data_IF_907771320482
#
_entry.id   IF_907771320482
#
_cell.length_a   1.000
_cell.length_b   1.000
_cell.length_c   1.000
_cell.angle_alpha   90.00
_cell.angle_beta   90.00
_cell.angle_gamma   90.00
#
_symmetry.space_group_name_H-M   'P 1'
#
loop_
_entity.id
_entity.type
_entity.pdbx_description
1 polymer ?
#
# COMPACT_ATOMS: atom_id res chain seq x y z
N UNK A 1 -15.85 -9.05 17.84
CA UNK A 1 -15.38 -7.89 18.24
C UNK A 1 -13.94 -7.30 17.77
N UNK A 2 -12.50 -8.63 17.59
CA UNK A 2 -11.36 -8.16 17.26
C UNK A 2 -11.63 -8.44 15.72
N UNK A 3 -12.16 -9.56 15.17
CA UNK A 3 -12.44 -9.82 13.95
C UNK A 3 -12.79 -9.15 13.08
N UNK A 4 -14.15 -8.34 13.28
CA UNK A 4 -15.11 -7.34 12.32
C UNK A 4 -14.35 -5.72 12.18
N UNK A 5 -13.65 -5.63 13.51
CA UNK A 5 -12.82 -4.08 13.54
C UNK A 5 -11.98 -4.53 12.35
N UNK A 6 -10.95 -5.65 11.51
CA UNK A 6 -10.25 -5.69 10.77
C UNK A 6 -10.87 -6.38 9.64
N UNK A 7 -12.41 -6.29 9.46
CA UNK A 7 -13.02 -7.46 8.17
C UNK A 7 -12.60 -6.39 6.98
N UNK A 8 -12.86 -4.93 6.52
CA UNK A 8 -12.47 -4.40 5.72
C UNK A 8 -11.08 -4.55 4.88
N UNK A 9 -10.48 -4.75 6.00
CA UNK A 9 -8.36 -5.74 5.40
C UNK A 9 -9.01 -6.56 4.43
N UNK A 10 -10.03 -7.32 4.45
CA UNK A 10 -10.17 -8.50 3.08
C UNK A 10 -10.71 -8.02 1.88
N UNK A 11 -10.82 -6.90 2.11
CA UNK A 11 -11.09 -5.95 0.63
C UNK A 11 -10.62 -4.46 0.69
N UNK A 12 -9.41 -4.12 1.18
CA UNK A 12 -8.91 -3.29 1.37
C UNK A 12 -8.45 -1.88 0.25
N UNK A 13 -8.87 -2.34 -1.11
CA UNK A 13 -8.72 -1.34 -2.34
C UNK A 13 -10.10 -0.87 -2.56
N UNK A 14 -10.76 -1.51 -2.32
CA UNK A 14 -12.57 -1.70 -2.30
C UNK A 14 -13.17 -0.44 -1.16
N UNK A 15 -12.82 -0.79 -0.26
CA UNK A 15 -13.10 -0.49 0.89
C UNK A 15 -12.29 1.44 1.26
N UNK A 16 -11.21 1.41 0.54
CA UNK A 16 -10.33 2.76 0.48
C UNK A 16 -11.08 2.95 -0.21
N UNK A 17 -11.31 2.51 -1.83
CA UNK A 17 -12.48 3.90 -2.45
C UNK A 17 -13.51 4.33 -2.28
N UNK A 18 -14.67 3.50 -1.68
CA UNK A 18 -15.75 3.45 -1.16
C UNK A 18 -15.16 4.71 -0.17
N UNK A 19 -14.63 5.24 1.06
CA UNK A 19 -14.67 5.93 2.25
C UNK A 19 -13.86 6.99 1.41
N UNK A 20 -13.14 7.80 2.51
CA UNK A 20 -11.65 8.37 2.45
C UNK A 20 -10.67 8.87 1.50
N UNK A 21 -11.00 7.83 0.40
CA UNK A 21 -10.05 7.60 -0.83
C UNK A 21 -11.40 7.99 -2.29
N UNK A 22 -12.67 8.04 -1.94
CA UNK A 22 -13.50 8.05 -3.38
C UNK A 22 -12.84 9.15 -4.29
N UNK A 23 -12.26 10.20 -3.47
CA UNK A 23 -11.90 11.07 -4.87
C UNK A 23 -10.65 10.63 -5.94
N UNK A 24 -10.20 9.67 -5.97
CA UNK A 24 -9.36 8.33 -6.46
C UNK A 24 -9.47 7.50 -7.20
N UNK A 25 -11.20 7.55 -6.99
CA UNK A 25 -12.20 6.56 -7.92
C UNK A 25 -12.49 6.59 -9.21
N UNK A 26 -12.19 5.72 -10.08
CA UNK A 26 -13.20 5.82 -11.37
C UNK A 26 -13.45 4.29 -11.70
N UNK A 27 -14.71 3.76 -11.77
CA UNK A 27 -15.74 3.11 -12.12
C UNK A 27 -17.36 3.01 -11.54
N UNK A 28 -17.51 2.23 -11.47
CA UNK A 28 -19.35 1.51 -11.18
C UNK A 28 -19.52 1.82 -9.48
N UNK A 29 -20.94 1.61 -9.43
CA UNK A 29 -21.25 1.34 -7.88
C UNK A 29 -20.40 -0.49 -7.43
N UNK A 30 -20.25 -1.01 -8.51
CA UNK A 30 -19.74 -2.63 -8.12
C UNK A 30 -18.42 -2.63 -8.65
N UNK A 31 -17.69 -1.91 -9.03
CA UNK A 31 -16.02 -2.23 -9.33
C UNK A 31 -15.37 -0.65 -9.45
N UNK A 32 -14.45 -1.02 -8.69
CA UNK A 32 -13.64 0.78 -9.13
C UNK A 32 -11.92 0.57 -9.39
N UNK A 33 -11.35 0.82 -9.57
CA UNK A 33 -9.48 1.44 -9.45
C UNK A 33 -9.23 2.64 -8.93
N UNK A 34 -8.35 3.18 -8.81
CA UNK A 34 -7.28 3.97 -8.47
C UNK A 34 -7.73 4.80 -9.74
N UNK A 35 -7.02 5.73 -10.13
CA UNK A 35 -6.88 6.51 -11.39
C UNK A 35 -5.50 6.47 -11.58
N UNK A 36 -5.23 6.39 -12.95
CA UNK A 36 -4.17 5.54 -13.54
C UNK A 36 -2.55 6.46 -13.42
N UNK A 37 -2.65 7.24 -12.55
CA UNK A 37 -1.82 8.05 -12.21
C UNK A 37 -1.51 8.36 -10.58
N UNK A 38 -2.55 7.24 -9.74
CA UNK A 38 -2.14 7.19 -8.26
C UNK A 38 -1.70 5.74 -8.14
N UNK A 39 -2.69 4.75 -8.78
CA UNK A 39 -2.13 3.32 -7.79
C UNK A 39 -2.63 2.22 -9.17
N UNK A 40 -2.04 1.43 -9.69
CA UNK A 40 -2.47 0.63 -10.71
C UNK A 40 -3.36 -0.55 -10.00
N UNK A 41 -4.34 -0.16 -8.70
CA UNK A 41 -4.89 -1.51 -7.95
C UNK A 41 -7.05 -1.17 -8.39
N UNK A 42 -7.55 -2.06 -8.39
CA UNK A 42 -8.58 -2.26 -8.28
C UNK A 42 -9.40 -3.25 -7.28
N UNK A 43 -10.74 -2.63 -6.75
CA UNK A 43 -11.20 -3.28 -5.73
C UNK A 43 -12.74 -3.47 -6.73
N UNK A 44 -13.73 -4.44 -6.04
CA UNK A 44 -14.99 -4.41 -6.19
C UNK A 44 -15.86 -4.78 -5.11
N UNK A 45 -17.48 -4.91 -5.21
CA UNK A 45 -18.83 -5.54 -4.24
C UNK A 45 -18.61 -6.82 -4.98
N UNK A 46 -18.24 -7.95 -3.89
CA UNK A 46 -18.59 -9.17 -4.07
C UNK A 46 -20.47 -9.78 -4.61
N UNK A 47 -20.79 -8.56 -3.58
CA UNK A 47 -22.60 -8.97 -3.69
C UNK A 47 -22.68 -8.31 -5.18
N UNK A 48 -22.37 -7.20 -5.86
CA UNK A 48 -22.73 -6.39 -7.08
C UNK A 48 -22.02 -7.23 -7.79
N UNK A 49 -21.10 -7.30 -7.97
CA UNK A 49 -19.92 -7.34 -9.23
C UNK A 49 -20.50 -8.03 -10.10
N UNK A 50 -20.49 -7.35 -11.98
CA UNK A 50 -21.09 -8.27 -12.69
C UNK A 50 -19.99 -8.66 -13.63
N UNK A 51 -18.70 -8.05 -13.71
CA UNK A 51 -17.60 -8.31 -14.43
C UNK A 51 -16.62 -7.01 -14.84
N UNK A 52 -15.46 -7.21 -15.54
CA UNK A 52 -14.41 -6.14 -15.48
C UNK A 52 -14.78 -5.55 -16.99
N UNK A 53 -15.59 -5.91 -17.29
CA UNK A 53 -16.15 -4.92 -18.53
C UNK A 53 -16.92 -3.85 -18.27
N UNK A 54 -17.40 -3.36 -17.18
CA UNK A 54 -17.77 -2.55 -16.09
C UNK A 54 -16.64 -1.16 -15.91
N UNK A 55 -15.06 -1.61 -16.09
CA UNK A 55 -14.06 -0.89 -15.90
C UNK A 55 -13.75 -0.60 -17.44
N UNK A 56 -14.35 -0.99 -18.47
CA UNK A 56 -13.95 -0.36 -20.15
C UNK A 56 -13.33 1.23 -20.51
N UNK A 57 -14.20 1.92 -19.89
CA UNK A 57 -14.04 3.50 -19.70
C UNK A 57 -12.92 4.03 -19.24
N UNK A 58 -12.15 3.72 -18.20
CA UNK A 58 -11.21 3.50 -17.36
C UNK A 58 -9.81 2.49 -17.74
N UNK A 59 -9.73 2.20 -18.80
CA UNK A 59 -8.88 0.70 -18.82
C UNK A 59 -8.55 0.76 -20.47
N UNK A 60 -7.16 1.15 -20.70
CA UNK A 60 -6.45 0.98 -21.45
C UNK A 60 -6.96 -0.10 -22.38
N UNK A 61 -7.37 -0.38 -23.62
CA UNK A 61 -8.22 -1.43 -24.45
C UNK A 61 -6.99 -2.63 -24.61
N UNK A 62 -5.75 -2.72 -24.27
CA UNK A 62 -4.90 -3.55 -24.39
C UNK A 62 -3.64 -3.44 -23.26
N UNK A 63 -3.32 -4.72 -22.80
CA UNK A 63 -1.27 -4.37 -22.34
C UNK A 63 -1.44 -3.74 -20.99
N UNK A 64 -2.45 -2.57 -20.34
CA UNK A 64 -3.05 -2.36 -19.04
C UNK A 64 -2.83 -3.68 -18.34
N UNK A 65 -1.89 -3.42 -17.17
CA UNK A 65 -2.07 -4.42 -15.57
C UNK A 65 -2.52 -3.45 -14.60
N UNK A 66 -3.72 -4.22 -13.69
CA UNK A 66 -3.76 -3.87 -12.55
C UNK A 66 -3.50 -5.02 -11.35
N UNK A 67 -3.50 -4.57 -10.22
CA UNK A 67 -3.70 -5.17 -8.57
C UNK A 67 -5.23 -5.24 -8.23
N UNK A 68 -5.95 -6.77 -7.89
CA UNK A 68 -6.63 -7.44 -6.91
C UNK A 68 -6.20 -7.85 -5.40
N UNK A 69 -6.38 -6.56 -4.57
CA UNK A 69 -6.10 -7.50 -3.31
C UNK A 69 -7.45 -8.48 -2.34
N UNK A 70 -7.07 -9.65 -2.30
CA UNK A 70 -7.94 -10.56 -1.94
C UNK A 70 -7.98 -11.23 -2.56
N UNK A 71 -9.92 -11.35 -2.58
CA UNK A 71 -10.41 -12.90 -3.83
C UNK A 71 -10.23 -12.11 -5.39
N UNK A 72 -9.86 -13.20 -5.89
CA UNK A 72 -9.89 -12.91 -7.25
C UNK A 72 -11.03 -13.24 -7.92
N UNK A 73 -11.73 -12.31 -8.57
CA UNK A 73 -13.04 -12.70 -9.35
C UNK A 73 -13.11 -13.60 -10.13
N UNK A 74 -14.00 -13.94 -11.11
CA UNK A 74 -13.87 -14.95 -12.20
C UNK A 74 -13.47 -13.62 -13.36
N UNK A 75 -12.59 -13.63 -14.31
CA UNK A 75 -12.00 -13.12 -15.09
C UNK A 75 -12.92 -13.13 -16.30
N UNK A 76 -13.14 -12.13 -17.25
CA UNK A 76 -13.64 -12.74 -18.57
C UNK A 76 -12.54 -12.93 -19.66
N UNK A 77 -12.61 -13.70 -20.70
CA UNK A 77 -11.97 -13.72 -21.36
C UNK A 77 -10.79 -13.34 -22.06
N UNK A 78 -10.78 -12.20 -22.24
CA UNK A 78 -9.52 -11.10 -22.71
C UNK A 78 -8.88 -10.63 -22.00
N UNK A 79 -9.08 -11.25 -20.33
CA UNK A 79 -8.30 -10.93 -18.97
C UNK A 79 -7.42 -12.25 -18.76
N UNK A 80 -6.33 -11.79 -18.43
CA UNK A 80 -5.35 -12.98 -17.95
C UNK A 80 -4.63 -12.71 -15.99
N UNK A 81 -4.62 -13.83 -15.53
CA UNK A 81 -3.71 -13.49 -14.23
C UNK A 81 -2.47 -13.55 -14.97
N UNK A 82 -1.45 -12.93 -14.66
CA UNK A 82 -0.05 -12.66 -14.54
C UNK A 82 0.42 -13.06 -13.82
N UNK A 83 0.23 -13.00 -12.34
CA UNK A 83 1.06 -13.07 -10.92
C UNK A 83 0.42 -12.96 -10.03
N UNK A 84 0.63 -13.92 -9.15
CA UNK A 84 -0.03 -14.03 -7.96
C UNK A 84 1.48 -13.75 -6.92
N UNK A 85 1.08 -12.42 -6.18
CA UNK A 85 1.94 -12.55 -5.05
C UNK A 85 1.32 -12.53 -3.37
N UNK A 86 1.83 -14.05 -2.48
CA UNK A 86 1.22 -14.20 -1.25
C UNK A 86 2.03 -13.00 -0.43
N UNK A 87 0.78 -12.43 0.32
CA UNK A 87 1.30 -11.57 1.18
C UNK A 87 0.87 -12.03 2.81
N UNK A 88 1.38 -11.55 3.77
CA UNK A 88 1.00 -11.77 5.13
C UNK A 88 0.88 -9.84 4.94
N UNK A 89 -0.81 -10.45 5.52
CA UNK A 89 -1.30 -8.85 5.96
C UNK A 89 -1.18 -8.67 7.72
N UNK A 90 -0.96 -7.68 8.04
CA UNK A 90 -0.25 -7.89 9.14
C UNK A 90 -0.98 -5.80 10.10
N UNK A 91 -1.06 -6.53 11.01
CA UNK A 91 -1.77 -4.89 11.81
C UNK A 91 -1.16 -4.75 13.03
N UNK A 92 -0.62 -3.82 13.58
CA UNK A 92 -0.42 -3.35 14.70
C UNK A 92 -1.16 -2.36 15.61
N UNK A 93 -2.03 -3.19 16.74
CA UNK A 93 -3.03 -2.95 17.78
C UNK A 93 -2.30 -1.83 18.75
N UNK A 94 -1.55 -2.06 19.37
CA UNK A 94 -0.69 -0.89 20.48
C UNK A 94 0.47 0.10 19.62
N UNK A 95 0.02 1.43 19.95
CA UNK A 95 0.94 2.38 19.63
C UNK A 95 2.46 1.63 19.84
N UNK A 96 3.55 2.02 18.87
CA UNK A 96 4.65 0.99 19.13
C UNK A 96 5.57 2.66 19.81
N UNK A 97 6.08 1.83 21.27
CA UNK A 97 6.98 2.77 21.94
C UNK A 97 7.64 3.48 20.48
N UNK A 98 7.81 4.81 21.43
CA UNK A 98 9.32 6.15 20.96
C UNK A 98 10.11 5.18 21.48
N UNK A 99 11.42 5.61 20.23
CA UNK A 99 12.35 5.10 20.43
C UNK A 99 13.22 6.35 19.78
N UNK A 100 14.24 6.77 20.68
CA UNK A 100 15.39 8.09 20.61
C UNK A 100 15.77 7.04 19.47
N UNK A 101 16.13 7.58 18.46
CA UNK A 101 17.27 7.29 17.61
C UNK A 101 18.09 8.67 16.91
N UNK A 102 19.31 8.21 16.79
CA UNK A 102 20.17 9.39 16.10
C UNK A 102 19.53 10.12 14.70
N UNK A 103 18.84 9.06 13.54
CA UNK A 103 18.59 9.32 12.75
C UNK A 103 17.67 10.55 12.61
N UNK A 104 17.91 11.57 11.77
CA UNK A 104 16.65 12.79 11.35
C UNK A 104 15.67 12.40 10.50
N UNK A 105 14.61 12.00 11.04
CA UNK A 105 13.42 11.66 10.24
C UNK A 105 12.40 13.01 9.98
N UNK A 106 12.53 12.98 8.11
CA UNK A 106 11.67 14.10 7.57
C UNK A 106 10.54 13.58 6.93
N UNK A 107 9.67 15.05 7.25
CA UNK A 107 8.71 14.84 6.75
C UNK A 107 8.94 15.26 5.11
N UNK A 108 8.00 14.09 3.50
CA UNK A 108 8.43 14.66 2.39
C UNK A 108 7.15 15.54 2.20
N UNK A 109 6.97 16.26 1.90
CA UNK A 109 6.54 17.47 1.06
C UNK A 109 6.02 17.39 -0.32
N UNK A 110 4.96 18.11 -0.79
CA UNK A 110 4.66 18.06 -2.53
C UNK A 110 6.21 18.80 -3.08
N UNK A 111 7.01 19.53 -2.65
CA UNK A 111 7.97 19.76 -3.59
C UNK A 111 9.23 18.98 -3.39
N UNK A 112 8.86 17.73 -2.57
CA UNK A 112 9.60 16.39 -2.91
C UNK A 112 9.13 15.16 -3.60
N UNK A 113 7.97 15.19 -4.57
CA UNK A 113 6.91 14.19 -5.19
C UNK A 113 7.85 13.74 -6.36
N UNK A 114 8.92 14.54 -6.70
CA UNK A 114 9.42 14.21 -8.02
C UNK A 114 10.36 12.68 -7.72
N UNK A 115 11.31 13.11 -6.51
CA UNK A 115 12.34 12.75 -6.15
C UNK A 115 11.63 11.39 -4.84
N UNK A 116 10.64 11.30 -4.65
CA UNK A 116 9.59 10.12 -4.33
C UNK A 116 9.68 9.05 -4.94
N UNK A 117 8.94 9.78 -6.31
CA UNK A 117 8.78 8.91 -7.56
C UNK A 117 9.77 8.08 -7.99
N UNK A 118 11.15 8.85 -8.06
CA UNK A 118 11.99 8.06 -8.72
C UNK A 118 12.57 7.42 -7.82
N UNK A 119 13.17 7.55 -6.63
CA UNK A 119 13.40 6.99 -5.41
C UNK A 119 12.48 5.54 -5.26
N UNK A 120 11.39 5.40 -5.07
CA UNK A 120 10.84 4.09 -4.88
C UNK A 120 11.07 3.43 -6.34
N UNK A 121 10.25 3.77 -7.46
CA UNK A 121 10.53 3.39 -8.17
C UNK A 121 11.83 2.30 -8.54
N UNK A 122 13.24 3.07 -8.37
CA UNK A 122 14.61 2.20 -8.01
C UNK A 122 14.34 0.97 -7.81
N UNK A 123 13.71 1.10 -6.81
CA UNK A 123 13.86 -0.12 -5.26
C UNK A 123 12.27 -1.23 -6.06
N UNK A 124 11.73 -0.63 -6.34
CA UNK A 124 9.70 -1.29 -6.33
C UNK A 124 9.41 -0.89 -7.56
N UNK A 125 9.45 -0.65 -8.58
CA UNK A 125 9.55 -0.69 -9.92
C UNK A 125 7.94 -0.90 -10.25
N UNK A 126 6.97 0.71 -10.77
CA UNK A 126 5.77 0.29 -10.80
C UNK A 126 4.57 0.16 -9.88
N UNK A 127 4.88 0.62 -8.49
CA UNK A 127 3.99 0.66 -7.91
C UNK A 127 3.61 1.89 -7.06
N UNK A 128 4.53 2.64 -7.83
CA UNK A 128 4.25 4.21 -6.87
C UNK A 128 4.66 5.58 -8.27
N UNK A 129 3.48 5.92 -8.37
CA UNK A 129 2.95 6.38 -9.69
C UNK A 129 2.75 8.49 -9.41
N UNK A 130 3.13 9.36 -9.91
CA UNK A 130 3.07 10.72 -10.29
C UNK A 130 2.60 10.88 -9.06
N UNK A 131 1.26 10.79 -8.54
CA UNK A 131 0.32 11.21 -7.85
C UNK A 131 0.43 10.53 -6.64
N UNK A 132 0.97 9.15 -6.54
CA UNK A 132 0.78 7.99 -5.51
C UNK A 132 0.99 9.03 -3.99
N UNK A 133 2.12 9.87 -4.05
CA UNK A 133 2.39 10.41 -2.98
C UNK A 133 1.39 11.92 -2.39
N UNK A 134 -0.05 11.42 -3.00
CA UNK A 134 -1.11 12.38 -2.88
C UNK A 134 -1.99 11.49 -2.13
N UNK A 135 -1.53 9.98 -1.60
CA UNK A 135 -2.18 9.30 -0.86
C UNK A 135 -2.26 9.32 0.75
N UNK A 136 -1.30 10.08 1.37
CA UNK A 136 -1.04 10.52 2.96
C UNK A 136 0.78 10.81 2.82
N UNK A 137 1.04 10.68 4.28
CA UNK A 137 2.28 11.01 4.53
C UNK A 137 3.26 10.26 4.34
N UNK A 138 4.15 11.12 3.86
CA UNK A 138 5.93 10.02 3.36
C UNK A 138 6.70 10.80 4.26
N UNK A 139 7.91 9.77 4.80
CA UNK A 139 8.74 10.41 5.21
C UNK A 139 10.12 9.66 4.95
N UNK A 140 11.32 10.57 5.27
CA UNK A 140 12.44 10.17 4.41
C UNK A 140 14.03 10.39 5.60
N UNK A 141 14.68 9.50 5.62
CA UNK A 141 16.07 9.76 6.27
C UNK A 141 17.12 10.09 4.97
N UNK A 142 17.82 11.43 4.89
CA UNK A 142 18.86 11.78 4.01
C UNK A 142 20.22 11.60 4.46
N UNK A 143 21.33 11.33 3.46
CA UNK A 143 22.87 11.26 4.03
C UNK A 143 23.11 11.86 2.85
N UNK A 144 24.25 13.01 3.14
CA UNK A 144 24.78 14.36 2.57
C UNK A 144 23.76 14.48 1.53
N UNK A 145 22.58 14.98 2.28
CA UNK A 145 21.89 15.92 1.26
C UNK A 145 21.07 15.03 0.13
N UNK A 146 21.14 13.74 0.09
CA UNK A 146 19.92 12.55 -0.91
C UNK A 146 19.46 12.37 0.12
N UNK A 147 18.20 11.55 -0.35
CA UNK A 147 17.11 10.83 0.45
C UNK A 147 17.78 9.16 0.30
N UNK A 148 17.89 8.29 0.81
CA UNK A 148 18.45 7.20 1.35
C UNK A 148 17.55 6.04 1.88
N UNK A 149 16.35 6.50 2.30
CA UNK A 149 15.41 5.34 3.13
C UNK A 149 14.18 6.58 2.84
N UNK A 150 12.65 5.61 2.47
CA UNK A 150 11.73 6.76 2.72
C UNK A 150 10.44 4.97 3.16
N UNK A 151 9.83 5.68 3.93
CA UNK A 151 8.27 5.41 4.08
C UNK A 151 6.82 5.90 4.18
N UNK A 152 5.48 6.18 3.79
CA UNK A 152 4.82 6.12 4.03
C UNK A 152 3.03 5.69 3.92
N UNK A 153 2.20 6.33 3.53
CA UNK A 153 1.07 6.04 3.54
C UNK A 153 0.43 5.29 2.32
N UNK A 154 -0.46 4.49 2.01
CA UNK A 154 -1.04 4.07 1.28
C UNK A 154 -2.53 4.12 1.38
N UNK A 155 -3.05 2.77 1.57
CA UNK A 155 -4.47 2.19 1.36
C UNK A 155 -5.18 3.04 2.76
N UNK A 156 -6.63 3.63 2.80
CA UNK A 156 -7.13 4.19 4.05
C UNK A 156 -8.13 4.18 3.87
N UNK A 157 -8.93 4.04 5.43
CA UNK A 157 -10.53 3.69 5.59
C UNK A 157 -10.47 3.73 6.79
N UNK A 158 -11.93 4.62 7.40
CA UNK A 158 -11.78 4.14 8.72
C UNK A 158 -11.75 3.95 9.99
N UNK A 159 -10.78 4.42 10.60
CA UNK A 159 -9.89 3.86 11.23
C UNK A 159 -8.56 2.57 11.19
N UNK A 160 -8.23 2.97 9.74
CA UNK A 160 -7.21 1.65 8.96
C UNK A 160 -6.31 2.39 7.80
N UNK A 161 -5.26 2.57 8.76
CA UNK A 161 -4.28 3.02 7.38
C UNK A 161 -2.54 2.52 7.04
N UNK A 162 -2.70 2.25 6.26
CA UNK A 162 -1.76 1.48 5.45
C UNK A 162 -0.22 1.98 5.56
N UNK A 163 0.82 1.06 6.32
CA UNK A 163 2.07 1.63 5.70
C UNK A 163 2.60 1.14 4.89
N UNK A 164 2.89 1.85 3.89
CA UNK A 164 3.55 1.11 2.65
C UNK A 164 4.98 1.84 2.10
N UNK A 165 5.12 1.89 0.84
CA UNK A 165 6.60 2.46 -0.10
C UNK A 165 7.91 2.62 1.19
N UNK A 166 8.04 1.05 2.10
CA UNK A 166 8.99 0.88 2.80
C UNK A 166 10.55 0.63 2.23
N UNK A 167 11.34 1.53 1.52
CA UNK A 167 12.58 1.02 0.54
C UNK A 167 13.93 1.61 1.41
N UNK A 168 14.57 1.11 0.95
CA UNK A 168 16.22 1.75 1.58
C UNK A 168 17.17 1.62 0.74
N UNK A 169 17.45 2.48 0.18
CA UNK A 169 18.49 2.51 -1.02
C UNK A 169 19.78 1.67 -0.74
N UNK A 170 19.77 0.62 -1.79
CA UNK A 170 20.84 -0.37 -1.48
C UNK A 170 22.48 -0.27 -0.91
N UNK A 171 23.06 0.70 -0.83
CA UNK A 171 23.84 1.33 -0.12
C UNK A 171 23.73 1.52 0.90
N UNK A 172 22.88 1.59 1.73
CA UNK A 172 22.13 2.32 2.73
C UNK A 172 21.83 0.88 3.73
N UNK A 173 21.03 -0.34 3.17
CA UNK A 173 20.98 -1.48 3.63
C UNK A 173 21.99 -2.13 4.99
N UNK A 174 21.03 -2.66 5.77
CA UNK A 174 21.25 -2.70 6.91
C UNK A 174 21.42 -2.42 8.52
N UNK A 175 21.26 -0.99 7.94
CA UNK A 175 21.12 0.14 9.30
C UNK A 175 19.86 0.67 9.92
N UNK A 176 18.75 -0.32 10.00
CA UNK A 176 17.75 -0.04 10.72
C UNK A 176 16.79 0.49 10.41
N UNK A 177 16.89 1.36 8.71
CA UNK A 177 16.54 2.70 8.63
C UNK A 177 14.49 2.01 8.68
N UNK A 178 14.70 0.85 7.73
CA UNK A 178 13.49 0.43 7.51
C UNK A 178 12.25 0.69 8.75
N UNK A 179 12.90 0.05 9.72
CA UNK A 179 12.43 -0.58 11.40
C UNK A 179 11.82 1.17 12.06
N UNK A 180 13.15 2.16 11.35
CA UNK A 180 12.87 3.49 11.97
C UNK A 180 11.94 3.91 11.09
N UNK A 181 11.73 4.21 10.12
CA UNK A 181 10.66 4.82 9.05
C UNK A 181 9.30 3.95 9.50
N UNK A 182 9.29 2.66 9.64
CA UNK A 182 7.86 2.60 9.92
C UNK A 182 7.16 2.64 11.08
N UNK A 183 8.26 2.68 12.29
CA UNK A 183 7.48 2.92 13.29
C UNK A 183 7.41 4.49 13.26
N UNK A 184 7.98 5.52 12.80
CA UNK A 184 7.43 6.85 12.66
C UNK A 184 6.12 6.79 12.08
N UNK A 185 5.92 5.94 11.07
CA UNK A 185 4.70 6.46 10.16
C UNK A 185 3.59 5.47 10.95
N UNK A 186 3.70 4.40 11.29
CA UNK A 186 3.18 3.94 12.44
C UNK A 186 2.30 4.80 13.42
N UNK A 187 3.13 5.61 14.10
CA UNK A 187 3.34 6.71 15.26
C UNK A 187 2.28 7.82 15.06
N UNK A 188 2.35 7.92 13.86
CA UNK A 188 1.77 9.42 12.95
C UNK A 188 0.32 8.81 12.67
N UNK A 189 -0.03 7.60 12.58
CA UNK A 189 -1.27 6.92 12.11
C UNK A 189 -2.01 6.89 13.34
N UNK A 190 -1.23 6.39 14.48
CA UNK A 190 -2.11 6.21 15.87
C UNK A 190 -2.22 7.84 16.34
N UNK A 191 -1.41 8.88 15.69
CA UNK A 191 -1.60 9.95 16.66
C UNK A 191 -2.82 10.77 15.78
N UNK A 192 -2.92 10.18 14.52
CA UNK A 192 -4.66 10.44 13.70
C UNK A 192 -5.71 9.72 14.29
N UNK A 193 -5.39 8.93 15.09
CA UNK A 193 -7.12 7.92 15.16
C UNK A 193 -6.86 6.94 15.14
N UNK A 194 -5.83 6.12 13.79
CA UNK A 194 -6.38 5.05 13.33
C UNK A 194 -5.22 3.82 13.56
N UNK A 195 -5.81 2.63 13.26
CA UNK A 195 -4.97 1.67 13.29
C UNK A 195 -3.60 0.95 12.23
N UNK A 196 -2.28 1.31 12.34
CA UNK A 196 -1.57 0.85 11.33
C UNK A 196 -1.74 -0.47 10.78
N UNK A 197 -1.61 -1.02 9.96
CA UNK A 197 -1.77 -1.96 9.22
C UNK A 197 -0.71 -2.20 7.89
N UNK A 198 -0.14 -2.91 6.96
CA UNK A 198 0.51 -3.31 5.99
C UNK A 198 0.91 -4.60 5.13
N UNK A 199 0.97 -4.86 4.17
CA UNK A 199 1.09 -6.09 3.23
C UNK A 199 3.04 -6.03 3.18
N UNK A 200 3.08 -7.28 3.50
CA UNK A 200 4.39 -8.13 3.15
C UNK A 200 4.26 -8.99 2.37
N UNK A 201 5.09 -9.58 1.05
CA UNK A 201 5.57 -10.57 0.69
C UNK A 201 5.34 -11.96 1.57
N UNK A 202 4.92 -13.07 1.70
CA UNK A 202 5.28 -13.56 2.77
C UNK A 202 6.02 -14.45 3.11
N UNK A 203 7.07 -15.34 1.92
CA UNK A 203 8.31 -15.44 1.90
C UNK A 203 9.50 -14.28 2.51
N UNK A 204 9.10 -13.44 2.80
CA UNK A 204 10.14 -11.79 3.29
C UNK A 204 9.85 -12.02 4.55
N UNK A 205 10.44 -13.13 5.49
CA UNK A 205 10.77 -13.70 7.18
C UNK A 205 11.48 -12.17 7.27
N UNK A 206 12.77 -11.76 6.77
CA UNK A 206 13.32 -10.42 6.92
C UNK A 206 12.39 -9.77 7.69
N UNK A 207 11.67 -9.14 6.68
CA UNK A 207 10.59 -7.76 7.23
C UNK A 207 9.81 -8.46 7.79
N UNK A 208 9.05 -9.40 7.62
CA UNK A 208 8.05 -10.05 8.81
C UNK A 208 8.78 -9.85 10.02
N UNK A 209 9.91 -10.13 10.42
CA UNK A 209 10.38 -10.32 11.79
C UNK A 209 10.84 -8.43 12.27
N UNK A 210 11.32 -7.30 11.13
CA UNK A 210 11.26 -5.79 11.47
C UNK A 210 10.04 -5.45 11.74
N UNK A 211 8.71 -5.95 11.42
CA UNK A 211 7.53 -5.43 11.62
C UNK A 211 6.70 -6.27 13.02
N UNK A 212 7.13 -6.94 13.28
CA UNK A 212 6.76 -8.22 14.69
C UNK A 212 7.37 -7.71 15.50
N UNK A 213 8.78 -7.12 15.83
CA UNK A 213 9.49 -6.19 16.34
C UNK A 213 8.96 -5.09 17.22
N UNK A 214 8.39 -4.80 16.12
CA UNK A 214 7.60 -2.95 16.04
C UNK A 214 6.19 -3.16 16.51
N UNK A 215 5.35 -4.02 16.83
CA UNK A 215 4.73 -4.54 17.44
C UNK A 215 3.14 -4.73 16.02
N UNK A 216 3.63 -5.43 15.41
CA UNK A 216 2.64 -5.94 14.16
C UNK A 216 2.75 -7.16 14.05
N UNK A 217 1.04 -7.68 14.26
CA UNK A 217 1.16 -9.23 14.13
C UNK A 217 0.08 -9.54 12.64
N UNK A 218 0.55 -10.99 12.46
CA UNK A 218 0.13 -11.45 11.03
C UNK A 218 -0.93 -11.52 11.69
N UNK A 219 -2.44 -10.87 11.00
CA UNK A 219 -3.80 -11.17 10.62
C UNK A 219 -4.08 -12.76 9.87
N UNK A 220 -3.59 -12.36 8.48
CA UNK A 220 -4.10 -13.32 7.43
C UNK A 220 -2.82 -12.99 6.53
N UNK A 221 -2.94 -14.59 5.77
CA UNK A 221 -2.37 -14.32 4.22
C UNK A 221 -3.69 -14.03 3.16
N UNK A 222 -2.94 -13.01 2.49
CA UNK A 222 -3.78 -12.50 1.63
C UNK A 222 -3.14 -12.60 -0.23
N UNK A 223 -4.16 -12.71 -1.28
CA UNK A 223 -3.28 -12.13 -2.62
C UNK A 223 -3.30 -11.10 -3.12
N UNK A 224 -2.12 -10.60 -3.55
CA UNK A 224 -1.94 -9.61 -4.43
C UNK A 224 -2.28 -10.55 -6.15
N UNK A 225 -2.87 -10.15 -6.31
CA UNK A 225 -3.51 -10.80 -8.11
C UNK A 225 -3.01 -9.70 -9.45
N UNK A 226 -2.00 -9.84 -9.92
CA UNK A 226 -1.94 -8.85 -10.93
C UNK A 226 -2.60 -9.74 -12.21
N UNK A 227 -3.68 -9.07 -12.62
CA UNK A 227 -4.57 -9.24 -13.77
C UNK A 227 -4.01 -8.29 -14.95
N UNK A 228 -3.95 -8.47 -16.70
CA UNK A 228 -3.64 -7.55 -17.68
C UNK A 228 -5.03 -8.10 -18.47
N UNK A 229 -5.20 -6.98 -19.40
CA UNK A 229 -6.00 -6.92 -20.86
C UNK A 229 -5.22 -7.75 -21.53
N UNK A 230 -5.12 -8.81 -22.23
CA UNK A 230 -4.92 -9.81 -23.22
C UNK A 230 -4.52 -8.70 -24.36
#
# INVERSE_FOLDING_TARGET
MQQEQFSPLDNPVWQSLQTIQRYFAHGTESVQRYTADVLPFMGYDPEQFNGLEELAPWIAPTGEALFIVGELPVLPENWEVITELVCSQMVCTSKPAVITHQEEVILLTEAHREEMVDFVNEGQPGYFLAQTPSLGNYYGIRKHGKLVALAGQRMRMPGLTEVSAVVTHKDHRGKGYAGILTRHVSQAIFDAGDIPFLHVIHSNQGAINIYERIGFAERRQISFWKIAVK
#
